data_IF_931783882662
#
_entry.id   IF_931783882662
#
_cell.length_a   1.000
_cell.length_b   1.000
_cell.length_c   1.000
_cell.angle_alpha   90.00
_cell.angle_beta   90.00
_cell.angle_gamma   90.00
#
_symmetry.space_group_name_H-M   'P 1'
#
loop_
_entity.id
_entity.type
_entity.pdbx_description
1 polymer ?
#
# COMPACT_ATOMS: atom_id res chain seq x y z
N UNK A 1 -36.35 12.16 84.00
CA UNK A 1 -35.07 11.45 83.25
C UNK A 1 -35.59 11.48 82.04
N UNK A 2 -34.92 12.27 81.23
CA UNK A 2 -35.63 11.79 79.69
C UNK A 2 -34.02 11.30 78.91
N UNK A 3 -33.90 10.73 78.48
CA UNK A 3 -32.65 10.09 77.40
C UNK A 3 -33.28 10.54 75.87
N UNK A 4 -32.17 11.04 75.27
CA UNK A 4 -32.42 11.49 73.99
C UNK A 4 -31.84 10.19 72.92
N UNK A 5 -32.98 9.95 72.02
CA UNK A 5 -32.50 9.02 71.28
C UNK A 5 -31.49 9.51 70.24
N UNK A 6 -30.43 9.10 69.76
CA UNK A 6 -29.33 8.81 68.25
C UNK A 6 -29.90 8.39 67.08
N UNK A 7 -30.53 9.17 66.20
CA UNK A 7 -30.89 8.78 64.87
C UNK A 7 -29.45 8.63 64.29
N UNK A 8 -29.07 7.28 63.86
CA UNK A 8 -27.84 7.08 62.95
C UNK A 8 -28.32 7.54 61.38
N UNK A 9 -27.97 8.41 60.94
CA UNK A 9 -28.46 8.48 59.66
C UNK A 9 -27.46 7.92 58.48
N UNK A 10 -27.55 6.63 57.89
CA UNK A 10 -26.80 6.05 57.12
C UNK A 10 -26.85 6.57 55.73
N UNK A 11 -25.50 7.53 55.45
CA UNK A 11 -25.00 7.94 53.84
C UNK A 11 -24.88 6.65 53.04
N UNK A 12 -25.79 6.76 52.10
CA UNK A 12 -25.43 5.64 50.95
C UNK A 12 -24.65 6.12 50.00
N UNK A 13 -23.69 6.44 49.88
CA UNK A 13 -22.78 6.80 48.38
C UNK A 13 -22.76 5.99 47.29
N UNK A 14 -24.40 6.67 46.50
CA UNK A 14 -24.28 5.89 44.92
C UNK A 14 -22.86 5.97 44.15
N UNK A 15 -22.40 5.01 44.33
CA UNK A 15 -21.70 4.96 43.23
C UNK A 15 -22.19 4.62 41.45
N UNK A 16 -21.94 6.39 41.02
CA UNK A 16 -22.97 6.05 39.55
C UNK A 16 -21.22 5.46 38.89
N UNK A 17 -21.29 3.98 38.72
CA UNK A 17 -21.21 3.74 37.33
C UNK A 17 -21.54 4.14 36.11
N UNK A 18 -20.72 4.95 35.54
CA UNK A 18 -20.58 6.31 34.54
C UNK A 18 -20.36 4.71 33.66
N UNK A 19 -21.85 4.47 32.78
CA UNK A 19 -21.90 3.45 31.44
C UNK A 19 -21.14 4.42 30.43
N UNK A 20 -19.64 4.05 30.27
CA UNK A 20 -18.87 4.58 29.20
C UNK A 20 -20.13 4.65 27.88
N UNK A 21 -20.29 5.62 27.65
CA UNK A 21 -21.06 5.58 26.07
C UNK A 21 -20.22 5.52 25.17
N UNK A 22 -21.04 4.28 23.96
CA UNK A 22 -20.42 3.70 23.38
C UNK A 22 -20.43 4.67 22.27
N UNK A 23 -18.85 5.19 21.82
CA UNK A 23 -18.53 6.50 20.80
C UNK A 23 -19.81 5.59 19.83
N UNK A 24 -20.65 6.87 18.80
CA UNK A 24 -21.09 6.37 17.91
C UNK A 24 -20.24 6.05 16.86
N UNK A 25 -18.80 6.72 16.40
CA UNK A 25 -18.14 6.67 15.43
C UNK A 25 -16.45 6.54 15.98
N UNK A 26 -15.75 5.55 14.92
CA UNK A 26 -14.17 5.73 15.07
C UNK A 26 -13.50 6.21 13.77
N UNK A 27 -12.84 7.64 14.56
CA UNK A 27 -12.01 8.84 13.41
C UNK A 27 -10.98 7.99 13.20
N UNK A 28 -10.56 8.03 12.11
CA UNK A 28 -9.08 7.87 11.19
C UNK A 28 -8.77 9.16 10.17
N UNK A 29 -7.92 9.41 10.34
CA UNK A 29 -6.95 10.09 9.49
C UNK A 29 -6.20 9.81 8.32
N UNK A 30 -6.74 9.86 6.95
CA UNK A 30 -6.68 9.50 5.77
C UNK A 30 -6.01 10.74 5.03
N UNK A 31 -4.51 10.62 5.01
CA UNK A 31 -3.56 11.38 4.27
C UNK A 31 -3.03 10.92 2.85
N UNK A 32 -3.80 11.86 1.92
CA UNK A 32 -3.28 11.19 0.03
C UNK A 32 -2.97 12.45 -1.11
N UNK A 33 -2.25 11.99 -1.65
CA UNK A 33 -2.22 13.50 -2.67
C UNK A 33 -3.12 13.62 -3.16
N UNK A 34 -4.27 14.59 -2.74
CA UNK A 34 -5.44 14.62 -3.00
C UNK A 34 -5.32 15.65 -4.66
N UNK A 35 -4.41 16.70 -4.39
CA UNK A 35 -4.16 17.58 -5.76
C UNK A 35 -2.75 17.22 -6.03
N UNK A 36 -2.19 17.99 -7.51
CA UNK A 36 -0.95 17.62 -7.72
C UNK A 36 -0.93 16.85 -8.74
N UNK A 37 0.76 16.04 -9.27
CA UNK A 37 1.51 14.93 -10.07
C UNK A 37 0.14 13.63 -9.94
N UNK A 38 -0.33 13.65 -8.42
CA UNK A 38 -0.21 11.86 -7.98
C UNK A 38 -1.79 12.18 -7.50
N UNK A 39 -2.78 13.45 -8.00
CA UNK A 39 -4.21 13.71 -7.68
C UNK A 39 -5.01 12.50 -8.05
N UNK A 40 -4.99 11.26 -9.11
CA UNK A 40 -5.73 10.70 -9.85
C UNK A 40 -5.55 9.63 -8.35
N UNK A 41 -4.48 9.03 -8.38
CA UNK A 41 -4.06 7.89 -7.18
C UNK A 41 -4.45 8.11 -5.91
N UNK A 42 -4.57 9.68 -5.53
CA UNK A 42 -5.26 10.16 -4.31
C UNK A 42 -6.78 10.06 -4.55
N UNK A 43 -7.71 10.53 -5.35
CA UNK A 43 -8.91 9.90 -6.05
C UNK A 43 -9.16 8.69 -5.49
N UNK A 44 -8.75 7.67 -6.23
CA UNK A 44 -8.72 6.59 -6.41
C UNK A 44 -8.14 5.92 -5.02
N UNK A 45 -7.20 6.18 -4.36
CA UNK A 45 -7.23 5.86 -2.78
C UNK A 45 -8.33 6.26 -1.82
N UNK A 46 -8.96 6.91 -1.74
CA UNK A 46 -10.11 7.38 -1.11
C UNK A 46 -11.27 6.88 -1.60
N UNK A 47 -11.98 6.79 -2.53
CA UNK A 47 -12.79 5.67 -2.74
C UNK A 47 -12.69 4.37 -3.11
N UNK A 48 -11.38 4.11 -2.73
CA UNK A 48 -11.01 2.77 -2.21
C UNK A 48 -11.18 2.14 -0.34
N UNK A 49 -10.86 3.73 0.11
CA UNK A 49 -10.93 3.62 1.57
C UNK A 49 -12.53 4.06 2.47
N UNK A 50 -13.08 4.45 0.90
CA UNK A 50 -14.82 4.61 1.69
C UNK A 50 -15.30 3.70 1.36
N UNK A 51 -14.85 2.66 0.28
CA UNK A 51 -15.27 0.92 -0.26
C UNK A 51 -15.18 0.45 1.16
N UNK A 52 -13.87 0.33 1.72
CA UNK A 52 -13.45 -0.29 2.75
C UNK A 52 -14.30 0.14 3.76
N UNK A 53 -14.16 1.32 4.55
CA UNK A 53 -15.44 1.74 5.41
C UNK A 53 -16.94 1.43 5.35
N UNK A 54 -17.10 1.20 3.82
CA UNK A 54 -18.97 1.44 3.36
C UNK A 54 -18.96 -0.49 4.17
N UNK A 55 -18.05 -1.08 3.64
CA UNK A 55 -18.00 -2.75 3.81
C UNK A 55 -18.26 -3.41 5.52
N UNK A 56 -17.41 -2.26 6.08
CA UNK A 56 -17.24 -2.34 7.64
C UNK A 56 -18.88 -1.77 8.01
N UNK A 57 -19.25 -0.50 7.80
CA UNK A 57 -20.25 -0.10 8.35
C UNK A 57 -21.63 -0.12 7.74
N UNK A 58 -22.13 -0.77 6.79
CA UNK A 58 -22.93 -1.22 6.07
C UNK A 58 -23.30 -3.00 6.42
N UNK A 59 -23.96 -3.35 5.39
CA UNK A 59 -24.75 -4.76 5.62
C UNK A 59 -24.28 -5.43 4.10
N UNK A 60 -22.76 -5.50 3.91
CA UNK A 60 -22.77 -5.68 2.55
C UNK A 60 -22.45 -7.71 2.13
N UNK A 61 -21.87 -8.09 3.27
CA UNK A 61 -22.16 -9.43 4.09
C UNK A 61 -20.54 -10.16 2.91
N UNK A 62 -19.80 -9.01 2.43
CA UNK A 62 -18.35 -9.66 2.05
C UNK A 62 -18.12 -10.93 2.60
N UNK A 63 -16.91 -11.86 2.18
CA UNK A 63 -17.14 -13.13 2.54
C UNK A 63 -15.23 -12.99 2.80
N UNK A 64 -15.06 -11.95 3.76
CA UNK A 64 -13.45 -11.45 4.08
C UNK A 64 -13.89 -10.89 5.51
N UNK A 65 -12.38 -10.51 6.36
CA UNK A 65 -12.60 -9.97 7.76
C UNK A 65 -13.41 -8.74 7.96
N UNK A 66 -14.43 -8.67 8.86
CA UNK A 66 -15.26 -6.95 9.14
C UNK A 66 -16.22 -7.13 7.62
N UNK A 67 -16.14 -7.85 6.73
CA UNK A 67 -17.13 -7.42 6.01
C UNK A 67 -18.77 -8.35 6.04
N UNK A 68 -18.93 -9.01 7.50
CA UNK A 68 -20.62 -8.74 7.81
C UNK A 68 -20.69 -7.56 7.83
N UNK A 69 -19.88 -6.53 8.30
CA UNK A 69 -20.62 -5.09 8.17
C UNK A 69 -21.09 -4.79 9.95
N UNK A 70 -22.06 -3.90 9.76
CA UNK A 70 -22.90 -3.87 10.86
C UNK A 70 -21.51 -2.75 12.05
N UNK A 71 -20.31 -2.37 11.63
CA UNK A 71 -19.83 -1.36 12.38
C UNK A 71 -19.11 -2.33 13.11
N UNK A 72 -18.44 -1.48 14.80
CA UNK A 72 -17.14 -2.18 15.08
C UNK A 72 -17.63 -2.97 16.44
N UNK A 73 -18.59 -4.34 16.35
CA UNK A 73 -18.70 -5.16 17.65
C UNK A 73 -18.89 -4.82 18.98
N UNK A 74 -17.61 -4.81 18.77
CA UNK A 74 -16.57 -4.46 20.26
C UNK A 74 -16.70 -2.97 20.88
N UNK A 75 -17.10 -2.34 19.97
CA UNK A 75 -17.27 -0.68 20.43
C UNK A 75 -19.54 -0.82 20.50
N UNK A 76 -19.74 -1.26 20.41
CA UNK A 76 -21.14 -0.95 20.16
C UNK A 76 -21.68 -0.75 19.09
N UNK A 77 -20.73 -1.23 18.08
CA UNK A 77 -21.61 -0.94 16.67
C UNK A 77 -20.82 0.24 15.65
N UNK A 78 -19.90 0.76 16.06
CA UNK A 78 -19.26 2.16 16.14
C UNK A 78 -18.76 2.05 14.66
N UNK A 79 -19.25 3.28 13.73
CA UNK A 79 -19.04 3.26 12.47
C UNK A 79 -17.80 3.77 12.76
N UNK A 80 -16.87 3.28 10.88
CA UNK A 80 -15.84 3.86 10.72
C UNK A 80 -15.85 5.39 10.29
N UNK A 81 -15.56 6.25 10.65
CA UNK A 81 -15.52 8.19 9.86
C UNK A 81 -14.22 7.91 9.48
N UNK A 82 -14.31 8.51 7.91
CA UNK A 82 -12.39 8.95 7.53
C UNK A 82 -12.47 10.38 7.35
N UNK A 83 -11.48 11.36 7.93
CA UNK A 83 -11.13 12.38 7.24
C UNK A 83 -9.76 12.81 6.18
N UNK A 84 -9.90 12.66 5.50
CA UNK A 84 -9.23 13.00 4.57
C UNK A 84 -8.39 14.46 4.37
N UNK A 85 -6.67 14.37 4.15
CA UNK A 85 -6.25 15.50 4.11
C UNK A 85 -5.19 14.98 3.14
N UNK A 86 -4.84 16.59 2.10
CA UNK A 86 -4.00 16.54 1.06
C UNK A 86 -3.09 16.92 1.65
N UNK A 87 -1.99 16.03 1.33
CA UNK A 87 -0.47 16.52 1.36
C UNK A 87 0.00 17.28 0.12
N UNK A 88 -0.42 16.82 -1.13
CA UNK A 88 0.15 17.50 -2.32
C UNK A 88 1.38 16.71 -3.02
N UNK A 89 1.85 15.36 -2.28
CA UNK A 89 3.35 14.99 -2.15
C UNK A 89 4.15 15.98 -1.72
N UNK A 90 4.00 16.47 -0.46
CA UNK A 90 4.90 17.36 0.04
C UNK A 90 4.69 16.65 1.31
N UNK A 91 6.63 16.42 1.53
CA UNK A 91 6.56 15.84 2.78
C UNK A 91 6.02 16.93 4.10
N UNK A 92 6.49 18.31 4.01
CA UNK A 92 6.41 19.01 4.90
C UNK A 92 4.70 19.39 5.38
N UNK A 93 3.84 19.18 3.92
CA UNK A 93 2.42 19.49 3.96
C UNK A 93 1.81 18.56 4.60
N UNK A 94 2.20 16.88 4.43
CA UNK A 94 2.04 16.21 4.92
C UNK A 94 2.51 15.76 6.45
N UNK A 95 3.21 16.16 6.91
CA UNK A 95 3.54 16.65 8.19
C UNK A 95 2.73 17.70 9.05
N UNK A 96 2.44 18.58 8.36
CA UNK A 96 1.30 19.67 9.29
C UNK A 96 -0.16 18.95 9.22
N UNK A 97 -0.47 18.42 8.25
CA UNK A 97 -1.64 17.91 7.64
C UNK A 97 -1.70 16.51 9.07
N UNK A 98 -0.66 15.60 9.31
CA UNK A 98 -0.94 14.57 10.39
C UNK A 98 -0.85 15.18 11.73
N UNK A 99 -0.10 16.68 11.92
CA UNK A 99 -0.51 17.28 12.82
C UNK A 99 -1.78 17.89 13.52
N UNK A 100 -2.05 18.28 12.57
CA UNK A 100 -3.77 18.62 12.24
C UNK A 100 -4.73 17.54 12.65
N UNK A 101 -4.91 16.67 12.22
CA UNK A 101 -5.78 15.18 12.29
C UNK A 101 -5.51 14.96 13.75
N UNK A 102 -4.33 14.66 14.33
CA UNK A 102 -4.49 14.73 15.60
C UNK A 102 -4.92 15.35 16.48
N UNK A 103 -3.70 16.66 16.58
CA UNK A 103 -4.68 17.57 17.39
C UNK A 103 -5.74 18.01 18.03
N UNK A 104 -6.35 18.75 16.40
CA UNK A 104 -7.46 19.49 16.10
C UNK A 104 -8.93 18.21 16.04
N UNK A 105 -8.73 17.41 14.84
CA UNK A 105 -9.36 16.64 14.62
C UNK A 105 -9.90 15.03 15.71
N UNK A 106 -8.82 15.02 16.32
CA UNK A 106 -8.55 13.98 17.09
C UNK A 106 -8.77 12.82 16.79
N UNK A 107 -8.12 12.34 15.92
CA UNK A 107 -8.45 11.09 14.86
C UNK A 107 -7.61 9.98 16.23
N UNK A 108 -8.10 8.94 15.86
CA UNK A 108 -7.34 7.50 16.77
C UNK A 108 -6.77 7.09 16.03
N UNK A 109 -6.29 7.02 14.87
CA UNK A 109 -5.12 6.09 14.14
C UNK A 109 -5.15 7.05 12.65
N UNK A 110 -3.67 6.98 11.83
CA UNK A 110 -3.60 7.37 11.05
C UNK A 110 -3.11 6.34 9.83
N UNK A 111 -3.75 6.81 8.29
CA UNK A 111 -3.37 6.19 7.64
C UNK A 111 -2.87 6.61 6.27
N UNK A 112 -2.30 6.04 5.13
CA UNK A 112 -2.02 6.18 3.83
C UNK A 112 -0.08 6.00 3.81
N UNK A 113 0.50 6.74 2.88
CA UNK A 113 0.41 8.18 2.27
C UNK A 113 0.51 7.92 0.70
N UNK A 114 0.76 7.11 -0.03
CA UNK A 114 1.25 6.53 -1.37
C UNK A 114 2.82 7.05 -1.25
N UNK A 115 3.50 8.07 -1.46
CA UNK A 115 4.62 8.52 -1.43
C UNK A 115 5.64 7.64 0.44
N UNK A 116 6.71 6.83 -0.08
CA UNK A 116 7.78 7.30 0.66
C UNK A 116 8.22 8.52 1.68
N UNK A 117 8.32 9.15 0.86
CA UNK A 117 8.63 10.51 1.56
C UNK A 117 7.82 11.41 2.45
N UNK A 118 6.70 10.79 2.26
CA UNK A 118 5.52 11.63 2.97
C UNK A 118 5.08 10.43 4.23
N UNK A 119 5.02 9.84 3.72
CA UNK A 119 5.10 8.57 5.23
C UNK A 119 6.15 8.32 6.07
N UNK A 120 7.40 8.93 6.26
CA UNK A 120 8.33 9.32 6.83
C UNK A 120 8.37 10.50 7.91
N UNK A 121 7.71 11.60 6.62
CA UNK A 121 7.44 12.75 7.63
C UNK A 121 5.71 12.10 9.11
N UNK A 122 4.81 11.43 7.83
CA UNK A 122 3.78 11.45 8.80
C UNK A 122 4.42 10.23 9.93
N UNK A 123 5.20 9.44 9.91
CA UNK A 123 5.42 8.97 10.58
C UNK A 123 6.34 8.98 11.95
N UNK A 124 7.02 10.15 11.68
CA UNK A 124 7.47 10.79 13.17
C UNK A 124 6.35 11.59 13.98
N UNK A 125 5.61 12.06 12.95
CA UNK A 125 4.53 13.16 13.78
C UNK A 125 3.48 11.46 14.53
N UNK A 126 2.99 10.94 14.07
CA UNK A 126 2.37 9.95 14.44
C UNK A 126 3.06 9.10 16.20
N UNK A 127 4.72 9.06 15.70
CA UNK A 127 5.44 8.34 17.00
C UNK A 127 5.57 9.41 18.01
N UNK A 128 5.48 10.18 17.83
CA UNK A 128 5.96 11.76 18.66
C UNK A 128 4.37 11.89 19.36
N UNK A 129 3.32 11.53 18.66
CA UNK A 129 1.98 11.95 19.68
C UNK A 129 1.46 10.55 19.93
N UNK A 130 2.71 9.19 19.91
CA UNK A 130 1.76 7.90 20.33
C UNK A 130 0.69 7.73 19.70
N UNK A 131 0.00 8.10 18.57
CA UNK A 131 -1.23 7.98 17.36
C UNK A 131 -0.41 6.81 16.60
N UNK A 132 -1.11 5.27 16.40
CA UNK A 132 -1.15 4.40 15.51
C UNK A 132 -1.06 4.82 13.88
N UNK A 133 0.14 4.56 13.07
CA UNK A 133 -0.16 4.99 11.85
C UNK A 133 0.22 3.40 10.99
N UNK A 134 -0.78 3.69 10.40
CA UNK A 134 -1.27 2.10 9.27
C UNK A 134 -0.64 2.62 7.93
N UNK A 135 0.71 2.24 7.49
CA UNK A 135 0.89 2.38 5.90
C UNK A 135 0.27 1.46 5.00
N UNK A 136 -0.35 1.83 4.02
CA UNK A 136 -1.12 0.76 3.19
C UNK A 136 -0.07 0.90 2.13
N UNK A 137 0.56 1.66 1.41
CA UNK A 137 0.89 1.05 0.21
C UNK A 137 2.96 1.80 -0.35
N UNK A 138 3.49 2.61 0.80
CA UNK A 138 4.32 3.03 0.57
C UNK A 138 5.66 1.95 1.12
N UNK A 139 6.05 1.83 0.09
CA UNK A 139 7.45 0.70 -0.15
C UNK A 139 8.68 0.49 0.66
N UNK A 140 9.01 1.73 0.54
CA UNK A 140 10.79 1.57 1.28
C UNK A 140 10.80 1.34 2.72
N UNK A 141 12.07 0.09 2.27
CA UNK A 141 12.72 -0.67 3.66
C UNK A 141 12.94 0.42 4.49
N UNK A 142 13.32 1.10 4.31
CA UNK A 142 14.13 2.42 5.64
C UNK A 142 12.99 3.05 6.60
N UNK A 143 11.85 2.91 6.12
CA UNK A 143 10.69 2.89 7.36
C UNK A 143 10.28 2.44 7.99
N UNK A 144 10.59 0.96 8.18
CA UNK A 144 10.89 0.17 9.07
C UNK A 144 12.23 0.39 10.12
N UNK A 145 13.40 0.93 9.65
CA UNK A 145 14.47 0.65 10.27
C UNK A 145 14.68 1.65 10.88
N UNK A 146 13.74 3.05 11.92
CA UNK A 146 13.73 4.05 12.37
C UNK A 146 13.98 3.79 13.72
N UNK A 147 13.00 2.55 13.91
CA UNK A 147 13.05 2.41 15.71
C UNK A 147 11.69 2.93 16.02
N UNK A 148 10.63 3.60 15.12
CA UNK A 148 9.53 4.16 15.44
C UNK A 148 8.07 2.38 16.31
N UNK A 149 7.70 2.98 16.88
CA UNK A 149 6.35 1.99 17.84
C UNK A 149 5.23 2.29 17.48
N UNK A 150 5.11 3.25 16.52
CA UNK A 150 3.60 3.77 15.98
C UNK A 150 3.50 3.26 14.43
N UNK A 151 4.49 2.86 14.18
CA UNK A 151 4.12 2.53 12.51
C UNK A 151 3.87 1.10 12.62
N UNK A 152 3.26 0.80 11.24
CA UNK A 152 2.57 -0.36 11.08
C UNK A 152 2.83 -0.86 9.24
N UNK A 153 3.03 -1.56 8.40
CA UNK A 153 2.79 -1.74 7.37
C UNK A 153 1.98 -2.90 6.97
N UNK A 154 0.86 -3.12 6.41
CA UNK A 154 0.57 -4.42 5.78
C UNK A 154 1.32 -4.85 4.39
N UNK A 155 1.50 -3.98 3.76
CA UNK A 155 2.26 -4.01 2.40
C UNK A 155 3.69 -4.66 2.35
N UNK A 156 3.93 -5.42 1.47
CA UNK A 156 5.27 -5.76 1.18
C UNK A 156 6.28 -4.13 0.69
N UNK A 157 7.37 -4.27 1.12
CA UNK A 157 8.52 -3.54 1.00
C UNK A 157 9.30 -4.10 -0.01
N UNK A 158 10.21 -2.92 -0.38
CA UNK A 158 11.22 -3.06 -1.48
C UNK A 158 12.39 -3.99 -1.70
N UNK A 159 12.40 -4.69 -0.72
CA UNK A 159 13.35 -5.57 -0.21
C UNK A 159 12.36 -7.20 -0.57
N UNK A 160 11.54 -7.29 -0.55
CA UNK A 160 10.56 -8.37 -0.92
C UNK A 160 10.12 -8.29 -2.13
N UNK A 161 9.52 -7.01 -2.69
CA UNK A 161 9.21 -6.81 -4.17
C UNK A 161 10.18 -7.14 -5.29
N UNK A 162 11.66 -6.41 -4.69
CA UNK A 162 13.07 -7.14 -5.91
C UNK A 162 12.93 -8.73 -5.35
N UNK A 163 13.06 -9.25 -4.34
CA UNK A 163 13.37 -10.71 -4.10
C UNK A 163 12.34 -11.54 -5.49
N UNK A 164 10.93 -11.13 -5.52
CA UNK A 164 10.37 -11.53 -5.86
C UNK A 164 10.54 -11.36 -7.77
N UNK A 165 10.96 -10.27 -8.04
CA UNK A 165 11.56 -10.32 -9.28
C UNK A 165 12.48 -10.86 -9.61
N UNK A 166 13.67 -11.18 -8.64
CA UNK A 166 14.74 -11.84 -8.93
C UNK A 166 14.63 -13.29 -9.13
N UNK A 167 13.54 -13.62 -8.42
CA UNK A 167 13.25 -14.98 -8.36
C UNK A 167 12.40 -15.25 -9.58
N UNK A 168 11.59 -14.22 -9.96
CA UNK A 168 10.78 -14.81 -11.41
C UNK A 168 11.82 -14.58 -12.45
N UNK A 169 12.94 -13.79 -12.58
CA UNK A 169 14.21 -13.88 -13.90
C UNK A 169 14.82 -15.07 -13.93
N UNK A 170 15.07 -15.63 -12.25
CA UNK A 170 16.14 -16.73 -12.17
C UNK A 170 14.91 -18.15 -12.81
N UNK A 171 13.55 -17.84 -12.36
CA UNK A 171 12.45 -19.15 -12.99
C UNK A 171 12.26 -19.30 -14.50
N UNK A 172 12.31 -18.06 -14.93
CA UNK A 172 11.70 -18.06 -16.39
C UNK A 172 12.86 -18.02 -17.13
N UNK A 173 14.23 -17.97 -16.91
CA UNK A 173 15.77 -17.92 -17.29
C UNK A 173 15.65 -19.64 -17.31
N UNK A 174 15.38 -20.06 -16.43
CA UNK A 174 15.46 -21.52 -16.66
C UNK A 174 14.31 -22.51 -17.15
N UNK A 175 13.07 -21.69 -17.41
CA UNK A 175 11.92 -22.06 -18.30
C UNK A 175 12.23 -22.14 -19.87
N UNK A 176 12.74 -20.69 -20.09
CA UNK A 176 13.01 -20.53 -21.54
C UNK A 176 14.49 -20.69 -22.11
N UNK A 177 15.30 -21.04 -21.52
CA UNK A 177 16.92 -21.00 -21.57
C UNK A 177 17.74 -19.21 -22.15
N UNK A 178 16.47 -18.45 -21.87
CA UNK A 178 17.22 -16.97 -21.78
C UNK A 178 17.22 -16.47 -21.07
N UNK A 179 18.65 -16.11 -19.90
CA UNK A 179 18.74 -15.57 -19.12
C UNK A 179 18.96 -13.94 -18.84
N UNK A 180 18.43 -13.68 -17.73
CA UNK A 180 18.57 -12.30 -17.65
C UNK A 180 20.46 -11.82 -17.14
N UNK A 181 21.13 -11.07 -18.11
CA UNK A 181 22.63 -11.21 -17.65
C UNK A 181 22.58 -9.38 -17.25
N UNK A 182 22.00 -8.77 -17.66
CA UNK A 182 22.08 -7.02 -17.34
C UNK A 182 20.89 -6.69 -16.88
N UNK A 183 20.80 -5.20 -16.43
CA UNK A 183 19.67 -4.72 -15.98
C UNK A 183 20.08 -3.04 -16.43
N UNK A 184 19.67 -2.17 -16.55
CA UNK A 184 19.20 -0.67 -16.32
C UNK A 184 18.49 -0.47 -15.00
N UNK A 185 19.02 0.24 -14.10
CA UNK A 185 18.23 0.76 -12.96
C UNK A 185 17.86 1.94 -13.04
N UNK A 186 16.34 2.85 -13.07
CA UNK A 186 16.02 4.08 -13.29
C UNK A 186 14.99 4.36 -12.50
N UNK A 187 15.30 5.58 -11.06
CA UNK A 187 14.49 5.63 -10.58
C UNK A 187 14.93 7.35 -9.86
N UNK A 188 13.58 7.77 -9.38
CA UNK A 188 13.44 8.97 -8.77
C UNK A 188 14.31 9.55 -7.91
N UNK A 189 14.93 10.67 -7.33
CA UNK A 189 15.54 11.06 -6.43
C UNK A 189 15.05 10.96 -5.05
N UNK A 190 13.79 10.73 -4.59
CA UNK A 190 13.57 10.39 -3.07
C UNK A 190 13.85 8.93 -2.92
N UNK A 191 13.24 8.60 -1.30
CA UNK A 191 13.26 7.67 -0.75
C UNK A 191 13.14 6.21 -1.12
N UNK A 192 11.93 6.49 -1.78
CA UNK A 192 11.01 5.55 -2.18
C UNK A 192 12.28 4.92 -3.53
N UNK A 193 12.70 5.55 -5.06
CA UNK A 193 13.58 5.42 -6.04
C UNK A 193 14.66 5.19 -4.77
N UNK A 194 15.30 5.67 -4.43
CA UNK A 194 16.43 5.32 -3.98
C UNK A 194 16.73 3.97 -3.17
N UNK A 195 15.64 3.87 -2.49
CA UNK A 195 15.23 2.69 -1.39
C UNK A 195 15.75 1.57 -2.49
N UNK A 196 14.42 1.62 -3.42
CA UNK A 196 14.43 0.26 -4.76
C UNK A 196 15.41 0.44 -5.06
N UNK A 197 15.90 1.25 -6.30
CA UNK A 197 17.30 1.17 -6.15
C UNK A 197 18.24 0.23 -5.92
N UNK A 198 18.53 0.39 -4.60
CA UNK A 198 19.67 -0.06 -3.34
C UNK A 198 19.05 -1.50 -3.53
N UNK A 199 17.98 -1.90 -3.36
CA UNK A 199 17.07 -3.32 -3.14
C UNK A 199 17.77 -4.32 -4.48
N UNK A 200 17.55 -3.29 -5.76
CA UNK A 200 17.76 -4.06 -6.73
C UNK A 200 19.59 -3.98 -7.13
N UNK A 201 20.03 -3.51 -6.94
CA UNK A 201 21.82 -3.73 -7.06
C UNK A 201 21.86 -4.83 -6.24
N UNK A 202 21.71 -4.42 -4.96
CA UNK A 202 22.26 -5.56 -4.34
C UNK A 202 21.47 -7.18 -4.31
N UNK A 203 20.34 -7.16 -5.00
CA UNK A 203 19.68 -8.13 -5.47
C UNK A 203 20.87 -8.74 -7.26
N UNK A 204 20.79 -7.74 -8.06
CA UNK A 204 21.42 -8.21 -8.98
C UNK A 204 23.19 -8.32 -9.05
N UNK A 205 23.64 -7.90 -7.69
CA UNK A 205 24.81 -8.09 -7.36
C UNK A 205 24.94 -9.53 -7.03
N UNK A 206 24.22 -10.24 -5.84
CA UNK A 206 24.02 -10.92 -5.45
C UNK A 206 23.81 -12.90 -6.78
N UNK A 207 22.52 -11.90 -7.52
CA UNK A 207 22.24 -13.16 -8.79
C UNK A 207 23.45 -13.00 -9.75
N UNK A 208 24.78 -12.24 -9.92
CA UNK A 208 25.43 -12.49 -11.22
C UNK A 208 24.93 -11.48 -11.98
N UNK A 209 24.03 -10.79 -12.21
CA UNK A 209 23.54 -10.02 -12.94
C UNK A 209 24.12 -8.28 -13.29
N UNK A 210 24.68 -8.17 -14.54
CA UNK A 210 25.43 -6.91 -14.26
C UNK A 210 24.60 -5.54 -14.50
N UNK A 211 24.73 -4.54 -13.51
CA UNK A 211 23.76 -2.99 -13.42
C UNK A 211 24.40 -2.49 -14.65
N UNK A 212 24.12 -2.65 -15.81
CA UNK A 212 24.71 -1.61 -17.29
C UNK A 212 24.46 -0.45 -16.71
N UNK A 213 23.54 0.54 -16.19
CA UNK A 213 23.65 1.97 -15.52
C UNK A 213 22.64 2.11 -14.61
N UNK A 214 22.94 2.69 -13.50
CA UNK A 214 21.83 3.11 -12.35
C UNK A 214 21.91 5.17 -12.38
N UNK A 215 20.44 4.88 -13.23
CA UNK A 215 19.93 5.97 -13.46
C UNK A 215 19.20 6.60 -12.62
N UNK A 216 19.70 7.68 -12.08
CA UNK A 216 18.62 8.67 -10.95
C UNK A 216 18.70 9.85 -11.79
N UNK A 217 17.03 10.33 -11.66
CA UNK A 217 16.48 11.36 -12.17
C UNK A 217 15.73 12.23 -10.94
N UNK A 218 15.37 13.57 -11.26
CA UNK A 218 14.55 14.25 -10.35
C UNK A 218 13.50 13.88 -10.65
N UNK A 219 12.34 13.79 -9.43
CA UNK A 219 10.84 13.14 -9.91
C UNK A 219 10.05 14.44 -10.16
N UNK A 220 9.09 14.20 -10.89
CA UNK A 220 8.79 15.48 -11.74
C UNK A 220 8.96 16.43 -12.48
N UNK A 221 9.99 15.75 -13.32
CA UNK A 221 10.88 16.47 -13.96
C UNK A 221 10.18 17.08 -15.43
N UNK A 222 10.23 17.65 -15.78
CA UNK A 222 9.22 17.71 -17.11
C UNK A 222 9.83 17.34 -18.34
N UNK A 223 11.17 16.67 -18.40
CA UNK A 223 11.69 15.75 -18.73
C UNK A 223 12.62 15.09 -19.15
N UNK A 224 12.74 13.57 -19.41
CA UNK A 224 13.85 12.68 -19.11
C UNK A 224 14.51 12.35 -20.46
N UNK A 225 14.57 13.21 -21.37
CA UNK A 225 15.88 12.81 -22.63
C UNK A 225 16.67 12.66 -22.18
N UNK A 226 17.35 12.73 -21.48
CA UNK A 226 18.68 12.77 -21.44
C UNK A 226 19.12 11.17 -21.01
N UNK A 227 17.79 10.93 -19.69
CA UNK A 227 18.13 9.77 -18.85
C UNK A 227 17.93 8.14 -19.86
N UNK A 228 16.57 8.97 -20.66
CA UNK A 228 16.18 7.87 -22.07
C UNK A 228 17.48 7.56 -22.85
N UNK A 229 18.29 8.34 -23.18
CA UNK A 229 19.26 8.20 -24.13
C UNK A 229 20.52 7.34 -23.27
N UNK A 230 20.46 7.29 -21.89
CA UNK A 230 21.40 6.56 -21.24
C UNK A 230 21.04 5.51 -21.28
N UNK A 231 19.60 5.06 -20.71
CA UNK A 231 18.82 3.74 -20.87
C UNK A 231 19.63 3.13 -22.51
N UNK A 232 18.87 3.70 -23.89
CA UNK A 232 19.95 3.34 -24.91
C UNK A 232 20.98 3.06 -25.55
N UNK A 233 21.59 4.16 -24.55
CA UNK A 233 23.21 3.55 -24.66
C UNK A 233 24.11 1.90 -23.79
N UNK A 234 22.65 1.85 -22.79
CA UNK A 234 23.12 1.19 -21.90
C UNK A 234 22.72 -0.75 -22.53
N UNK A 235 21.55 -0.57 -23.26
CA UNK A 235 21.36 -1.27 -23.95
C UNK A 235 20.73 -2.81 -23.33
N UNK A 236 20.36 -2.63 -22.39
CA UNK A 236 20.54 -3.77 -21.34
C UNK A 236 19.12 -4.99 -21.65
N UNK A 237 19.18 -5.97 -20.95
CA UNK A 237 18.37 -6.99 -21.33
C UNK A 237 17.01 -6.22 -20.27
N UNK A 238 16.96 -6.03 -19.36
CA UNK A 238 15.54 -5.61 -18.73
C UNK A 238 16.13 -4.25 -18.32
N UNK A 239 14.61 -3.48 -18.29
CA UNK A 239 14.81 -2.06 -17.75
C UNK A 239 14.01 -2.00 -16.15
N UNK A 240 14.46 -1.70 -15.43
CA UNK A 240 13.54 -1.39 -14.27
C UNK A 240 13.42 -0.34 -13.71
N UNK A 241 12.28 -0.14 -13.60
CA UNK A 241 11.85 1.80 -13.22
C UNK A 241 11.55 1.65 -11.63
N UNK A 242 12.31 2.32 -11.09
CA UNK A 242 11.08 3.02 -9.94
C UNK A 242 10.70 4.19 -10.05
N UNK A 243 9.62 4.47 -10.52
CA UNK A 243 8.82 5.87 -10.60
C UNK A 243 7.39 5.98 -10.80
N UNK A 244 7.06 7.25 -10.57
CA UNK A 244 5.38 7.74 -10.08
C UNK A 244 4.67 7.71 -11.79
N UNK A 245 3.42 7.50 -11.66
CA UNK A 245 2.95 7.79 -12.80
C UNK A 245 2.97 8.63 -13.58
N UNK A 246 3.47 10.02 -13.77
CA UNK A 246 3.73 11.44 -14.31
C UNK A 246 4.90 10.69 -15.45
N UNK A 247 6.36 9.99 -14.19
CA UNK A 247 7.35 10.12 -14.64
C UNK A 247 7.66 8.69 -15.40
N UNK A 248 6.88 7.67 -14.81
CA UNK A 248 6.44 6.69 -15.29
C UNK A 248 5.96 6.81 -17.49
N UNK A 249 4.98 7.17 -17.76
CA UNK A 249 4.51 8.09 -18.38
C UNK A 249 5.18 8.84 -19.51
N UNK A 250 6.54 9.14 -19.03
CA UNK A 250 7.51 10.16 -19.75
C UNK A 250 8.40 9.12 -19.94
N UNK A 251 8.63 8.28 -19.31
CA UNK A 251 9.72 7.29 -19.66
C UNK A 251 9.55 6.69 -20.62
N UNK A 252 8.09 5.80 -20.77
CA UNK A 252 7.45 4.89 -21.83
C UNK A 252 7.85 6.37 -23.31
N UNK A 253 6.99 6.97 -23.05
CA UNK A 253 7.12 8.37 -24.35
C UNK A 253 8.29 8.58 -24.84
N UNK A 254 9.61 8.92 -23.99
CA UNK A 254 10.43 9.19 -24.52
C UNK A 254 11.05 7.97 -24.80
N UNK A 255 11.32 6.75 -24.19
CA UNK A 255 11.78 5.72 -25.19
C UNK A 255 11.37 5.13 -26.47
N UNK A 256 9.67 5.45 -26.80
CA UNK A 256 9.35 5.54 -28.30
C UNK A 256 9.59 6.28 -29.18
N UNK A 257 10.30 7.82 -28.57
CA UNK A 257 10.29 9.15 -29.45
C UNK A 257 11.73 9.11 -29.54
N UNK A 258 12.52 8.43 -28.87
CA UNK A 258 14.17 7.21 -29.87
C UNK A 258 14.35 6.72 -30.59
N UNK A 259 12.99 5.89 -30.59
CA UNK A 259 13.40 4.18 -31.77
C UNK A 259 14.02 3.55 -31.12
N UNK A 260 13.79 3.33 -29.73
CA UNK A 260 14.32 2.15 -28.66
C UNK A 260 13.08 1.08 -27.78
N UNK A 261 13.00 -0.10 -28.40
CA UNK A 261 12.33 -0.93 -27.79
C UNK A 261 12.84 -1.46 -26.91
N UNK A 262 12.42 -1.93 -25.68
CA UNK A 262 13.00 -2.36 -24.24
C UNK A 262 12.95 -4.17 -24.78
N UNK A 263 13.92 -4.84 -24.24
CA UNK A 263 13.77 -6.45 -24.32
C UNK A 263 12.43 -6.75 -23.36
N UNK A 264 12.83 -6.33 -22.41
CA UNK A 264 11.89 -6.59 -20.99
C UNK A 264 11.83 -4.94 -20.53
N UNK A 265 10.87 -4.62 -19.36
CA UNK A 265 10.66 -3.66 -18.39
C UNK A 265 10.11 -4.15 -17.14
N UNK A 266 10.80 -4.49 -16.25
CA UNK A 266 9.69 -5.00 -14.95
C UNK A 266 9.78 -3.82 -13.95
N UNK A 267 8.85 -3.09 -13.81
CA UNK A 267 8.47 -2.15 -12.94
C UNK A 267 8.69 -2.00 -11.63
N UNK A 268 8.87 -1.41 -10.56
CA UNK A 268 9.33 -1.30 -9.05
C UNK A 268 7.43 -0.96 -8.70
N UNK A 269 6.31 -1.16 -9.32
CA UNK A 269 5.00 -0.87 -9.09
C UNK A 269 4.97 0.85 -9.76
N UNK A 270 4.17 1.37 -8.21
CA UNK A 270 3.66 2.98 -8.45
C UNK A 270 3.13 3.43 -9.81
N UNK A 271 3.74 4.03 -10.48
CA UNK A 271 2.95 4.68 -11.74
C UNK A 271 2.50 3.46 -12.53
N UNK A 272 3.30 2.48 -12.16
CA UNK A 272 3.01 1.18 -13.58
C UNK A 272 1.99 0.22 -13.43
N UNK A 273 1.14 0.25 -12.35
CA UNK A 273 0.02 -0.23 -11.36
C UNK A 273 -1.45 0.37 -12.08
N UNK A 274 -0.70 1.61 -12.51
CA UNK A 274 -2.13 2.63 -12.23
C UNK A 274 -2.95 2.53 -13.56
N UNK A 275 -4.17 2.37 -13.49
CA UNK A 275 -5.34 2.62 -14.89
C UNK A 275 -4.66 3.98 -15.86
N UNK A 276 -4.75 4.99 -15.13
CA UNK A 276 -4.10 6.17 -15.94
C UNK A 276 -2.87 5.78 -16.34
N UNK A 277 -1.64 5.10 -16.26
CA UNK A 277 -0.71 4.65 -16.81
C UNK A 277 -1.14 3.88 -18.15
N UNK A 278 -1.76 3.15 -18.21
CA UNK A 278 -2.19 2.23 -19.45
C UNK A 278 -2.76 3.62 -20.41
N UNK A 279 -3.94 3.98 -19.75
CA UNK A 279 -4.64 5.46 -20.96
C UNK A 279 -4.10 6.27 -21.42
N UNK A 280 -2.71 6.46 -20.61
CA UNK A 280 -1.39 7.80 -21.08
C UNK A 280 -1.02 7.35 -22.36
N UNK A 281 -0.12 5.56 -22.36
CA UNK A 281 0.36 5.35 -22.81
C UNK A 281 0.21 4.55 -24.48
N UNK A 282 -1.41 3.99 -23.95
CA UNK A 282 -1.78 3.04 -25.28
C UNK A 282 -0.96 1.84 -25.55
N UNK A 283 -0.58 1.62 -26.34
CA UNK A 283 0.06 0.36 -27.05
C UNK A 283 1.38 0.53 -26.08
N UNK A 284 1.74 1.52 -25.81
CA UNK A 284 3.45 1.24 -25.08
C UNK A 284 3.25 0.87 -24.23
N UNK A 285 2.18 0.63 -23.39
CA UNK A 285 2.12 -0.36 -22.02
C UNK A 285 2.24 -1.69 -22.35
N UNK A 286 1.75 -1.87 -23.68
CA UNK A 286 1.78 -3.59 -23.69
C UNK A 286 3.07 -4.23 -23.60
N UNK A 287 2.74 -5.49 -22.44
CA UNK A 287 4.24 -6.32 -21.90
C UNK A 287 4.79 -5.91 -21.45
N UNK A 288 4.78 -4.51 -20.71
CA UNK A 288 5.46 -3.97 -19.42
C UNK A 288 4.87 -4.86 -18.16
N UNK A 289 5.77 -5.46 -17.45
CA UNK A 289 5.88 -5.93 -16.19
C UNK A 289 5.79 -5.44 -15.09
N UNK A 290 4.93 -5.29 -13.79
CA UNK A 290 5.50 -4.74 -12.45
C UNK A 290 5.10 -6.08 -11.63
N UNK A 291 5.92 -5.60 -10.61
CA UNK A 291 5.79 -6.50 -9.39
C UNK A 291 4.11 -5.78 -8.44
N UNK A 292 3.40 -6.89 -8.20
CA UNK A 292 2.34 -5.91 -7.52
C UNK A 292 1.75 -6.86 -6.66
N UNK A 293 1.12 -6.28 -5.41
CA UNK A 293 1.06 -7.23 -4.38
C UNK A 293 -0.38 -7.12 -4.17
N UNK A 294 -1.19 -6.64 -4.94
CA UNK A 294 -2.33 -7.51 -5.67
C UNK A 294 -2.93 -8.12 -6.79
N UNK A 295 -3.57 -9.02 -6.66
CA UNK A 295 -3.87 -9.77 -8.15
C UNK A 295 -5.53 -9.99 -8.40
N UNK A 296 -6.08 -8.74 -9.19
CA UNK A 296 -7.77 -8.72 -9.18
C UNK A 296 -8.04 -10.06 -9.97
N UNK A 297 -7.33 -11.00 -10.79
CA UNK A 297 -7.34 -12.30 -11.56
C UNK A 297 -7.31 -13.50 -10.45
N UNK A 298 -6.93 -13.00 -8.75
CA UNK A 298 -6.79 -14.29 -7.87
C UNK A 298 -8.19 -14.72 -7.17
N UNK A 299 -9.23 -13.94 -7.96
CA UNK A 299 -10.57 -14.13 -7.45
C UNK A 299 -10.72 -15.64 -7.08
N UNK A 300 -10.50 -16.63 -7.64
CA UNK A 300 -10.66 -18.53 -7.41
C UNK A 300 -9.99 -18.43 -5.86
N UNK A 301 -9.25 -18.38 -5.54
CA UNK A 301 -8.23 -17.87 -4.12
C UNK A 301 -8.65 -17.00 -3.34
N UNK A 302 -9.40 -15.97 -3.15
CA UNK A 302 -9.85 -14.98 -2.81
C UNK A 302 -11.70 -14.76 -3.21
N UNK A 303 -12.39 -15.35 -2.92
CA UNK A 303 -13.87 -15.39 -3.52
C UNK A 303 -14.34 -13.56 -2.94
N UNK A 304 -13.63 -13.27 -1.69
CA UNK A 304 -13.93 -11.55 -1.41
C UNK A 304 -13.70 -10.63 -2.88
N UNK A 305 -12.56 -11.10 -3.37
CA UNK A 305 -12.11 -10.22 -4.31
C UNK A 305 -13.82 -9.57 -5.46
N UNK A 306 -14.51 -10.82 -6.25
CA UNK A 306 -14.96 -9.76 -6.90
C UNK A 306 -16.46 -8.84 -6.28
N UNK A 307 -17.04 -9.21 -5.31
CA UNK A 307 -17.80 -8.31 -4.39
C UNK A 307 -16.89 -7.14 -4.20
N UNK A 308 -15.97 -7.19 -3.49
CA UNK A 308 -15.38 -5.43 -3.55
C UNK A 308 -15.06 -4.93 -4.47
N UNK A 309 -14.16 -5.77 -5.22
CA UNK A 309 -14.41 -4.80 -7.07
C UNK A 309 -15.62 -4.28 -7.53
N UNK A 310 -16.42 -5.06 -7.26
CA UNK A 310 -17.90 -4.26 -7.92
C UNK A 310 -18.11 -3.37 -6.85
N UNK A 311 -17.92 -3.32 -5.60
CA UNK A 311 -18.73 -1.99 -4.81
C UNK A 311 -17.74 -1.17 -4.73
N UNK A 312 -15.93 -1.17 -5.20
CA UNK A 312 -15.47 -0.22 -5.69
C UNK A 312 -15.68 0.47 -6.96
N UNK A 313 -15.98 -0.65 -8.22
CA UNK A 313 -16.22 0.09 -9.33
C UNK A 313 -17.69 1.06 -9.49
N UNK A 314 -18.35 0.29 -8.46
CA UNK A 314 -19.55 1.18 -8.32
C UNK A 314 -19.17 2.75 -7.59
N UNK A 315 -18.54 3.23 -6.89
CA UNK A 315 -17.96 4.08 -6.60
C UNK A 315 -17.31 4.87 -7.66
N UNK A 316 -16.24 4.29 -8.45
CA UNK A 316 -14.96 4.79 -8.88
C UNK A 316 -15.11 4.86 -10.36
N UNK A 317 -15.98 3.58 -10.81
CA UNK A 317 -16.10 3.11 -12.37
C UNK A 317 -14.50 2.87 -12.78
N UNK A 318 -13.78 2.27 -12.08
CA UNK A 318 -12.71 1.67 -12.51
C UNK A 318 -12.74 0.04 -11.50
N UNK A 319 -11.73 -1.05 -11.73
CA UNK A 319 -11.40 -1.70 -11.31
C UNK A 319 -10.81 -2.06 -9.99
N UNK A 320 -10.02 -2.51 -9.00
CA UNK A 320 -9.10 -2.47 -8.05
C UNK A 320 -8.13 -3.09 -8.82
N UNK A 321 -6.87 -2.21 -8.45
CA UNK A 321 -5.28 -2.33 -8.71
C UNK A 321 -4.33 -2.41 -7.58
N UNK A 322 -3.73 -2.48 -7.97
CA UNK A 322 -2.11 -2.83 -6.60
C UNK A 322 -2.23 -1.93 -5.34
N UNK A 323 -2.54 -0.41 -5.68
CA UNK A 323 -2.42 0.10 -4.52
C UNK A 323 -4.10 -0.02 -4.12
N UNK A 324 -5.03 0.49 -4.80
CA UNK A 324 -6.58 -0.03 -4.08
C UNK A 324 -6.87 -1.08 -3.34
N UNK A 325 -6.02 -2.22 -3.92
CA UNK A 325 -5.81 -3.43 -2.95
C UNK A 325 -5.83 -3.39 -1.42
N UNK A 326 -4.18 -2.53 -1.43
CA UNK A 326 -3.96 -2.77 -0.30
C UNK A 326 -4.36 -1.54 0.25
N UNK A 327 -4.88 -0.43 -0.08
CA UNK A 327 -5.50 0.41 0.66
C UNK A 327 -6.70 0.50 1.29
N UNK A 328 -7.64 -0.80 0.63
CA UNK A 328 -8.71 -1.38 1.43
C UNK A 328 -8.13 -2.46 2.76
N UNK A 329 -6.93 -3.17 2.16
CA UNK A 329 -6.59 -4.42 2.93
C UNK A 329 -6.31 -3.62 4.34
N UNK A 330 -5.60 -2.77 4.25
CA UNK A 330 -4.66 -1.18 5.60
C UNK A 330 -6.08 -1.31 6.47
N UNK A 331 -7.09 -0.56 5.70
CA UNK A 331 -7.78 -0.11 6.62
C UNK A 331 -8.75 -1.04 7.35
N UNK A 332 -9.03 -2.42 6.49
CA UNK A 332 -9.82 -3.30 7.20
C UNK A 332 -8.91 -3.96 8.50
N UNK A 333 -7.44 -4.23 8.36
CA UNK A 333 -6.55 -4.07 9.24
C UNK A 333 -6.71 -3.74 10.25
N UNK A 334 -6.41 -2.66 10.35
CA UNK A 334 -6.41 -1.28 11.29
C UNK A 334 -7.85 -1.13 12.12
N UNK A 335 -9.08 -1.10 11.29
CA UNK A 335 -10.39 -1.14 12.16
C UNK A 335 -10.89 -2.62 12.55
N UNK A 336 -10.17 -3.78 12.49
CA UNK A 336 -10.05 -5.15 12.78
C UNK A 336 -9.51 -4.71 14.31
N UNK A 337 -7.98 -4.07 14.61
CA UNK A 337 -7.64 -3.77 15.52
C UNK A 337 -7.89 -2.86 16.24
N UNK A 338 -8.82 -2.24 16.00
CA UNK A 338 -9.70 -0.93 16.81
C UNK A 338 -10.88 -1.60 17.48
N UNK A 339 -11.10 -2.41 16.57
CA UNK A 339 -12.14 -3.42 17.06
C UNK A 339 -11.69 -4.26 18.21
N UNK A 340 -10.83 -5.35 17.90
CA UNK A 340 -10.59 -6.23 19.02
C UNK A 340 -9.55 -5.80 20.57
N UNK A 341 -9.29 -4.50 20.15
CA UNK A 341 -8.86 -3.49 21.68
C UNK A 341 -10.11 -2.92 21.98
N UNK A 342 -11.56 -3.27 21.05
CA UNK A 342 -12.69 -2.41 22.38
C UNK A 342 -12.38 -1.66 23.11
N UNK A 343 -11.43 -0.47 22.64
CA UNK A 343 -11.44 0.78 23.31
C UNK A 343 -10.87 1.94 22.29
N UNK A 344 -10.93 3.10 22.18
CA UNK A 344 -10.37 4.37 21.13
C UNK A 344 -9.06 4.77 21.73
N UNK A 345 -8.66 3.93 22.91
CA UNK A 345 -6.96 4.29 23.45
C UNK A 345 -6.57 3.44 22.47
N UNK A 346 -4.88 4.77 22.29
CA UNK A 346 -4.56 4.50 21.50
C UNK A 346 -3.01 3.10 21.71
N UNK A 347 -2.47 2.83 22.84
CA UNK A 347 -1.93 1.59 23.38
C UNK A 347 -2.79 0.83 23.02
N UNK A 348 -3.83 0.82 23.52
CA UNK A 348 -4.58 -0.81 23.32
C UNK A 348 -4.99 -1.15 22.27
N UNK A 349 -5.09 -0.05 20.97
CA UNK A 349 -4.89 -0.30 19.63
C UNK A 349 -3.63 -0.59 19.04
N UNK A 350 -2.47 -0.24 19.43
CA UNK A 350 -1.51 -0.52 18.93
C UNK A 350 -1.13 -2.14 20.05
N UNK A 351 -1.36 -2.33 20.99
CA UNK A 351 -1.23 -3.72 21.28
C UNK A 351 -2.08 -4.27 20.49
N UNK A 352 -3.37 -4.26 19.98
CA UNK A 352 -3.84 -5.09 19.05
C UNK A 352 -3.33 -5.29 17.82
N UNK A 353 -3.10 -3.70 17.15
CA UNK A 353 -1.72 -4.17 15.95
C UNK A 353 -0.95 -5.11 15.92
N UNK A 354 0.05 -4.90 17.28
CA UNK A 354 1.40 -5.44 17.14
C UNK A 354 0.90 -7.23 17.53
N UNK A 355 -0.43 -7.46 17.85
CA UNK A 355 -1.25 -9.07 18.24
C UNK A 355 -1.63 -9.45 16.71
N UNK A 356 -1.40 -8.77 16.38
CA UNK A 356 -2.53 -8.96 14.45
C UNK A 356 -1.66 -10.48 14.02
N UNK A 357 -2.73 -11.36 14.08
CA UNK A 357 -2.59 -12.65 13.07
C UNK A 357 -3.53 -13.41 11.99
N UNK A 358 -4.16 -12.51 11.17
CA UNK A 358 -4.89 -12.50 10.24
C UNK A 358 -4.51 -13.50 9.21
N UNK A 359 -5.26 -14.65 8.74
CA UNK A 359 -5.44 -15.49 7.68
C UNK A 359 -6.19 -14.71 6.14
N UNK A 360 -5.04 -15.19 5.63
CA UNK A 360 -4.96 -14.59 3.93
C UNK A 360 -6.44 -14.98 2.88
N UNK A 361 -6.72 -15.56 3.39
CA UNK A 361 -8.34 -15.86 3.78
C UNK A 361 -9.25 -15.32 4.19
N UNK A 362 -9.12 -14.42 4.86
CA UNK A 362 -9.61 -13.30 5.29
C UNK A 362 -9.35 -11.56 4.85
N UNK A 363 -8.54 -12.12 3.82
CA UNK A 363 -8.46 -10.57 3.07
C UNK A 363 -8.27 -11.14 1.45
N UNK A 364 -8.36 -9.37 0.55
CA UNK A 364 -8.38 -9.84 -0.43
C UNK A 364 -7.21 -10.11 -1.48
N UNK A 365 -5.88 -9.92 -0.35
CA UNK A 365 -4.51 -9.92 -1.03
C UNK A 365 -4.03 -11.14 -1.17
N UNK A 366 -3.38 -11.80 -2.06
CA UNK A 366 -2.48 -12.87 -2.36
C UNK A 366 -2.16 -13.37 -1.40
N UNK A 367 -1.73 -12.89 -0.16
CA UNK A 367 -1.07 -13.17 0.80
C UNK A 367 -1.12 -14.12 1.95
N UNK A 368 -0.17 -15.16 2.40
CA UNK A 368 -0.38 -15.64 3.42
C UNK A 368 -1.55 -15.03 4.65
N UNK A 369 -0.89 -13.87 4.99
CA UNK A 369 -1.72 -13.66 5.67
C UNK A 369 -1.43 -11.82 6.56
N UNK A 370 -1.96 -11.66 7.59
CA UNK A 370 -1.10 -10.25 8.18
C UNK A 370 -0.62 -10.55 9.56
N UNK A 371 0.52 -10.29 9.65
CA UNK A 371 1.44 -10.29 10.74
C UNK A 371 2.48 -9.66 10.91
N UNK A 372 2.67 -9.30 12.17
CA UNK A 372 3.31 -7.51 11.92
C UNK A 372 4.44 -8.49 13.04
N UNK A 373 6.07 -8.13 12.33
CA UNK A 373 7.11 -8.06 13.38
C UNK A 373 7.43 -6.77 14.34
N UNK A 374 8.63 -7.13 14.95
CA UNK A 374 8.69 -5.91 16.01
C UNK A 374 9.42 -4.78 15.57
N UNK A 375 9.31 -4.36 14.22
CA UNK A 375 9.47 -3.19 13.36
C UNK A 375 8.25 -2.49 12.64
N UNK A 376 6.67 -3.41 13.09
CA UNK A 376 5.84 -3.07 12.64
C UNK A 376 5.66 -3.76 10.93
N UNK A 377 6.40 -3.97 10.12
CA UNK A 377 6.42 -5.20 8.97
C UNK A 377 5.44 -6.04 8.95
N UNK A 378 4.75 -6.60 8.21
CA UNK A 378 3.84 -7.32 7.80
C UNK A 378 4.77 -8.86 7.22
N UNK A 379 5.03 -9.75 7.91
CA UNK A 379 6.15 -10.91 7.58
C UNK A 379 5.23 -11.54 6.75
N UNK A 380 4.15 -11.75 6.76
CA UNK A 380 3.41 -13.25 5.62
C UNK A 380 2.55 -12.33 4.25
N UNK A 381 3.28 -10.71 3.81
CA UNK A 381 2.76 -10.93 2.94
C UNK A 381 3.79 -10.92 1.29
N UNK A 382 3.02 -11.22 0.46
CA UNK A 382 3.45 -12.04 -1.13
C UNK A 382 3.25 -11.34 -1.79
N UNK A 383 4.58 -10.55 -2.41
CA UNK A 383 4.25 -10.09 -3.93
C UNK A 383 3.85 -11.10 -5.21
N UNK A 384 3.39 -10.83 -6.43
CA UNK A 384 3.07 -11.18 -7.49
C UNK A 384 3.77 -10.39 -8.51
N UNK A 385 4.11 -10.88 -9.88
CA UNK A 385 4.51 -10.24 -10.64
C UNK A 385 3.06 -10.08 -11.63
N UNK A 386 2.67 -8.69 -12.55
CA UNK A 386 1.84 -8.38 -13.48
C UNK A 386 2.44 -8.33 -15.02
N UNK A 387 1.98 -8.65 -15.72
CA UNK A 387 2.05 -8.01 -17.21
C UNK A 387 0.74 -7.87 -18.04
N UNK A 388 1.19 -6.14 -18.43
CA UNK A 388 0.17 -5.86 -19.18
C UNK A 388 0.14 -6.83 -20.23
N UNK A 389 -1.60 -6.68 -20.83
CA UNK A 389 -1.77 -7.62 -22.17
C UNK A 389 -2.95 -7.16 -22.27
N UNK A 390 -3.26 -6.66 -23.87
CA UNK A 390 -4.21 -5.83 -23.90
C UNK A 390 -4.99 -4.78 -23.37
N UNK A 391 -4.03 -4.05 -23.01
CA UNK A 391 -4.13 -2.72 -21.78
C UNK A 391 -5.07 -3.62 -20.42
N UNK A 392 -4.68 -4.82 -19.88
CA UNK A 392 -5.07 -5.32 -18.95
C UNK A 392 -4.22 -5.90 -17.85
N UNK A 393 -4.17 -6.03 -16.61
CA UNK A 393 -3.01 -6.28 -15.62
C UNK A 393 -3.41 -7.86 -15.49
N UNK A 394 -2.35 -8.77 -15.55
CA UNK A 394 -2.55 -10.42 -15.69
C UNK A 394 -1.60 -10.76 -15.11
N UNK A 395 -1.64 -11.84 -14.13
CA UNK A 395 -0.46 -12.14 -13.04
C UNK A 395 -0.20 -13.33 -13.75
N UNK A 396 1.38 -13.26 -13.51
CA UNK A 396 2.18 -14.24 -14.51
C UNK A 396 2.89 -15.08 -13.75
N UNK A 397 3.44 -14.41 -12.49
CA UNK A 397 4.01 -15.08 -11.21
C UNK A 397 3.72 -14.77 -9.89
N UNK A 398 3.99 -15.89 -9.09
CA UNK A 398 4.34 -17.13 -9.10
C UNK A 398 4.22 -18.02 -10.44
N UNK A 399 4.51 -18.76 -11.07
CA UNK A 399 3.86 -20.14 -12.30
C UNK A 399 3.02 -20.51 -11.39
N UNK A 400 2.52 -21.34 -10.53
CA UNK A 400 1.60 -21.76 -10.05
C UNK A 400 0.31 -21.35 -9.50
N UNK A 401 0.29 -20.03 -8.99
CA UNK A 401 -0.65 -18.76 -9.39
C UNK A 401 -1.38 -17.92 -10.91
N UNK A 402 -0.45 -18.52 -11.82
CA UNK A 402 -0.55 -17.49 -12.76
C UNK A 402 -1.46 -17.49 -13.31
N UNK A 403 -2.58 -16.48 -13.63
CA UNK A 403 -3.48 -16.47 -14.32
C UNK A 403 -3.47 -16.57 -16.01
N UNK A 404 -1.81 -16.14 -16.83
CA UNK A 404 -1.32 -16.45 -18.13
C UNK A 404 -0.13 -16.58 -17.98
N UNK A 405 0.37 -17.38 -19.09
CA UNK A 405 1.78 -17.34 -19.94
C UNK A 405 2.98 -15.84 -19.46
N UNK A 406 4.09 -15.56 -18.79
CA UNK A 406 4.44 -14.61 -19.20
C UNK A 406 5.04 -14.63 -20.78
N UNK A 407 4.89 -13.00 -21.63
CA UNK A 407 5.48 -12.89 -22.95
C UNK A 407 6.66 -12.25 -22.62
N UNK A 408 8.03 -12.91 -22.54
CA UNK A 408 9.41 -12.92 -22.72
C UNK A 408 10.37 -12.45 -23.38
N UNK A 409 11.04 -11.54 -23.44
CA UNK A 409 11.71 -11.59 -25.48
C UNK A 409 13.20 -11.24 -24.71
N UNK A 410 13.50 -11.37 -23.75
CA UNK A 410 15.05 -11.84 -23.31
C UNK A 410 15.65 -12.80 -23.61
N UNK A 411 16.58 -13.01 -25.31
CA UNK A 411 17.46 -13.38 -25.68
C UNK A 411 16.56 -13.92 -27.43
N UNK A 412 15.63 -12.96 -27.45
CA UNK A 412 15.39 -13.41 -29.15
C UNK A 412 16.10 -12.17 -29.59
#
# INVERSE_FOLDING_TARGET
>A
MQRPAFAIAALVLAVGIGSARAADEVVIGALYPMTGPNAQVGADAKAAMETAADIINGNHNVPMLLGKGGGLDKLGGAKIRLIFADHQGDPQKARAEAERLITQEHVVALIGSYQSATAATISQVADRYEVPYMSADNSSPSLNQRGLKWFFRTSPHDVMFTQAMFDFFRDIGAKTGHKVSSVVLFHEDTIFGTDSSNAQKQMADAAGIKVAADIRYRGNSPSLSAEVQQIKAADADVIMPSSYTSDAILLMRGLHDVGYTPKAIMAQSAGFVEQAFIDAVGPLAEGVMSRSAFALDASKARPAIPAVDALYKARNNKDLNDNTGREITALVVLADAINRAGSLDEDKIRQALVATDIPGNQTIMPWKGVKFDATGQNTEASPVIQQIKGGVYHTIYPFDVAAEPAVWNVGK
#
